data_IF_359746243757
#
_entry.id   IF_359746243757
#
_cell.length_a   1.000
_cell.length_b   1.000
_cell.length_c   1.000
_cell.angle_alpha   90.00
_cell.angle_beta   90.00
_cell.angle_gamma   90.00
#
_symmetry.space_group_name_H-M   'P 1'
#
loop_
_entity.id
_entity.type
_entity.pdbx_description
1 polymer ?
#
# COMPACT_ATOMS: atom_id res chain seq x y z
N UNK A 1 8.08 21.51 -12.92
CA UNK A 1 8.03 20.53 -11.36
C UNK A 1 7.69 19.11 -12.55
N UNK A 2 9.34 18.58 -13.00
CA UNK A 2 8.91 17.42 -13.79
C UNK A 2 9.81 16.08 -13.18
N UNK A 3 9.87 16.59 -12.23
CA UNK A 3 10.26 15.41 -10.75
C UNK A 3 9.75 15.31 -9.97
N UNK A 4 8.70 15.55 -9.75
CA UNK A 4 8.18 15.27 -8.09
C UNK A 4 6.99 14.33 -8.56
N UNK A 5 6.84 14.20 -9.80
CA UNK A 5 5.78 12.88 -10.45
C UNK A 5 6.31 11.75 -10.29
N UNK A 6 7.58 11.73 -9.85
CA UNK A 6 8.46 10.27 -10.36
C UNK A 6 9.55 10.33 -9.11
N UNK A 7 9.04 11.18 -7.97
CA UNK A 7 9.28 10.48 -6.31
C UNK A 7 8.44 10.03 -5.93
N UNK A 8 7.34 10.23 -6.30
CA UNK A 8 5.80 9.03 -5.15
C UNK A 8 5.58 7.62 -5.81
N UNK A 9 6.27 7.44 -7.14
CA UNK A 9 6.46 6.54 -7.77
C UNK A 9 7.64 5.08 -7.15
N UNK A 10 8.67 6.13 -6.79
CA UNK A 10 10.02 5.58 -6.08
C UNK A 10 10.06 5.16 -4.85
N UNK A 11 9.03 5.78 -4.20
CA UNK A 11 8.81 5.60 -2.56
C UNK A 11 8.16 3.85 -2.37
N UNK A 12 7.48 3.76 -3.61
CA UNK A 12 6.88 2.15 -3.61
C UNK A 12 7.47 1.16 -3.40
N UNK A 13 8.76 1.61 -4.23
CA UNK A 13 9.72 0.68 -4.89
C UNK A 13 10.68 0.43 -3.46
N UNK A 14 10.76 1.36 -2.89
CA UNK A 14 12.36 1.24 -1.74
C UNK A 14 12.11 1.29 -0.39
N UNK A 15 10.66 1.05 -0.51
CA UNK A 15 10.48 -0.12 1.20
C UNK A 15 11.11 -1.00 1.68
N UNK A 16 11.94 -1.86 0.52
CA UNK A 16 12.79 -3.24 1.44
C UNK A 16 14.22 -2.87 1.53
N UNK A 17 14.29 -1.93 2.43
CA UNK A 17 15.58 -1.80 3.01
C UNK A 17 14.88 -2.10 4.17
N UNK A 18 15.71 -3.40 4.93
CA UNK A 18 15.75 -3.10 6.15
C UNK A 18 15.61 -2.73 7.50
N UNK A 19 14.87 -1.96 7.60
CA UNK A 19 14.84 -1.38 9.74
C UNK A 19 14.13 -2.65 10.49
N UNK A 20 14.92 -3.20 10.71
CA UNK A 20 14.55 -4.23 11.94
C UNK A 20 13.52 -3.35 12.90
N UNK A 21 12.33 -3.00 12.89
CA UNK A 21 11.76 -2.78 13.54
C UNK A 21 10.71 -3.98 13.84
N UNK A 22 11.11 -4.42 15.36
CA UNK A 22 10.75 -5.20 16.27
C UNK A 22 8.98 -5.03 16.16
N UNK A 23 8.40 -5.91 15.55
CA UNK A 23 7.33 -5.87 15.19
C UNK A 23 6.81 -7.16 16.32
N UNK A 24 6.09 -6.80 17.56
CA UNK A 24 5.71 -7.48 18.57
C UNK A 24 4.22 -7.74 18.27
N UNK A 25 3.95 -8.99 17.29
CA UNK A 25 3.05 -9.57 16.96
C UNK A 25 2.23 -10.30 18.62
N UNK A 26 1.34 -10.23 18.84
CA UNK A 26 0.72 -10.13 20.37
C UNK A 26 1.19 -11.88 20.64
N UNK A 27 1.61 -12.13 21.38
CA UNK A 27 1.60 -13.22 22.32
C UNK A 27 0.44 -13.43 23.16
N UNK A 28 -0.69 -13.83 23.64
CA UNK A 28 -1.44 -14.40 24.51
C UNK A 28 -0.17 -15.83 25.21
N UNK A 29 0.02 -15.20 26.46
CA UNK A 29 -0.10 -16.15 27.81
C UNK A 29 0.68 -15.32 29.19
N UNK A 30 0.48 -15.43 29.92
CA UNK A 30 0.79 -15.69 31.55
C UNK A 30 0.50 -14.12 32.66
N UNK A 31 0.43 -13.91 32.95
CA UNK A 31 0.19 -12.85 34.69
C UNK A 31 0.99 -13.56 35.90
N UNK A 32 2.21 -13.41 36.32
CA UNK A 32 2.86 -14.00 37.71
C UNK A 32 3.62 -14.16 37.37
N UNK A 33 4.56 -14.15 37.83
CA UNK A 33 6.07 -14.55 38.68
C UNK A 33 7.21 -13.43 38.04
N UNK A 34 7.57 -12.91 39.09
CA UNK A 34 8.45 -13.03 40.60
C UNK A 34 9.32 -11.65 40.90
N UNK A 35 9.32 -11.33 41.78
CA UNK A 35 9.84 -9.89 43.03
C UNK A 35 10.99 -10.57 42.87
N UNK A 36 12.23 -9.31 42.73
CA UNK A 36 13.91 -9.22 43.36
C UNK A 36 14.12 -7.82 43.00
N UNK A 37 14.48 -7.02 44.05
CA UNK A 37 15.99 -6.29 44.55
C UNK A 37 16.42 -5.45 43.33
N UNK A 38 16.22 -4.58 44.07
CA UNK A 38 17.20 -2.77 43.31
C UNK A 38 18.75 -3.24 44.54
N UNK A 39 19.82 -2.09 44.08
CA UNK A 39 20.00 -1.13 43.40
C UNK A 39 21.01 -0.73 42.41
N UNK A 40 21.09 -0.04 41.63
CA UNK A 40 22.65 0.77 40.93
C UNK A 40 21.90 1.70 39.59
N UNK A 41 21.64 3.08 40.07
CA UNK A 41 21.34 3.45 39.22
C UNK A 41 22.51 4.36 37.98
N UNK A 42 22.70 3.44 37.15
CA UNK A 42 23.74 4.58 35.98
C UNK A 42 23.10 5.46 35.33
N UNK A 43 23.38 7.02 36.03
CA UNK A 43 23.19 7.93 34.81
C UNK A 43 23.03 8.17 33.58
N UNK A 44 23.78 7.34 32.78
CA UNK A 44 24.32 7.04 31.41
C UNK A 44 22.70 7.09 30.42
N UNK A 45 21.61 6.90 31.26
CA UNK A 45 20.23 6.65 30.81
C UNK A 45 19.44 7.66 30.82
N UNK A 46 19.60 8.86 31.01
CA UNK A 46 18.37 10.19 30.97
C UNK A 46 18.98 11.02 29.90
N UNK A 47 19.62 10.70 29.18
CA UNK A 47 19.88 11.28 27.27
C UNK A 47 18.85 10.71 26.24
N UNK A 48 17.96 9.87 26.71
CA UNK A 48 17.25 9.23 25.97
C UNK A 48 15.43 10.18 26.13
N UNK A 49 15.58 10.60 27.34
CA UNK A 49 14.15 11.26 27.67
C UNK A 49 14.13 12.69 26.97
N UNK A 50 14.84 13.27 26.17
CA UNK A 50 14.57 14.46 24.83
C UNK A 50 14.21 14.05 23.89
N UNK A 51 13.62 12.57 23.44
CA UNK A 51 13.12 12.43 21.43
C UNK A 51 11.78 12.98 21.90
N UNK A 52 11.73 14.29 21.12
CA UNK A 52 10.59 14.53 20.93
C UNK A 52 9.60 14.01 20.44
N UNK A 53 8.40 13.82 21.29
CA UNK A 53 7.07 13.31 20.94
C UNK A 53 7.14 12.88 19.45
N UNK A 54 6.96 12.11 18.78
CA UNK A 54 6.95 12.16 17.29
C UNK A 54 5.36 12.11 17.31
N UNK A 55 4.89 12.89 17.11
CA UNK A 55 3.42 13.00 17.20
C UNK A 55 3.21 11.72 16.06
N UNK A 56 2.26 11.02 17.13
CA UNK A 56 1.75 9.49 16.31
C UNK A 56 0.92 10.38 15.19
N UNK A 57 1.17 10.67 13.82
CA UNK A 57 0.57 10.72 12.98
C UNK A 57 -1.09 9.90 13.56
N UNK A 58 -2.03 11.00 13.30
CA UNK A 58 -3.69 10.02 13.67
C UNK A 58 -3.83 8.76 13.00
N UNK A 59 -3.88 7.55 13.64
CA UNK A 59 -4.69 6.49 12.67
C UNK A 59 -5.49 7.36 11.59
N UNK A 60 -4.85 7.42 10.80
CA UNK A 60 -5.85 7.13 9.30
C UNK A 60 -5.63 5.43 9.15
N UNK A 61 -6.75 4.86 9.47
CA UNK A 61 -7.30 3.39 8.88
C UNK A 61 -6.33 3.09 7.72
N UNK A 62 -5.89 2.41 7.60
CA UNK A 62 -5.45 2.08 5.99
C UNK A 62 -6.44 2.18 5.02
N UNK A 63 -6.30 2.78 3.88
CA UNK A 63 -7.19 3.01 2.97
C UNK A 63 -7.79 2.06 2.03
N UNK A 64 -8.57 1.20 1.77
CA UNK A 64 -9.02 0.28 1.28
C UNK A 64 -8.36 0.57 -0.36
N UNK A 65 -8.19 -1.07 -1.13
CA UNK A 65 -7.26 -1.13 -2.31
C UNK A 65 -8.32 -0.58 -3.34
N UNK A 66 -9.17 -0.54 -3.14
CA UNK A 66 -10.77 -0.23 -4.34
C UNK A 66 -10.75 1.06 -4.43
N UNK A 67 -10.82 2.05 -3.01
CA UNK A 67 -11.03 3.55 -2.44
C UNK A 67 -10.08 3.85 -3.02
N UNK A 68 -8.50 3.82 -3.22
CA UNK A 68 -7.45 4.23 -3.53
C UNK A 68 -7.39 4.35 -4.77
N UNK A 69 -7.44 2.93 -5.71
CA UNK A 69 -7.43 2.91 -7.22
C UNK A 69 -8.29 4.02 -7.60
N UNK A 70 -9.64 3.69 -7.10
CA UNK A 70 -10.82 4.62 -7.50
C UNK A 70 -10.85 6.14 -7.96
N UNK A 71 -9.95 6.80 -6.19
CA UNK A 71 -9.82 8.00 -6.15
C UNK A 71 -8.85 8.62 -7.25
N UNK A 72 -7.57 7.87 -8.16
CA UNK A 72 -6.59 7.58 -8.31
C UNK A 72 -7.27 7.98 -10.21
N UNK A 73 -7.88 6.93 -10.22
CA UNK A 73 -7.90 6.73 -11.75
C UNK A 73 -9.33 8.01 -11.57
N UNK A 74 -9.58 8.56 -10.80
CA UNK A 74 -10.98 9.70 -10.89
C UNK A 74 -10.36 10.92 -10.71
N UNK A 75 -9.10 11.22 -10.42
CA UNK A 75 -8.49 12.24 -10.71
C UNK A 75 -7.37 12.13 -12.37
N UNK A 76 -7.37 11.40 -12.78
CA UNK A 76 -6.52 11.31 -13.72
C UNK A 76 -7.50 11.04 -15.27
N UNK A 77 -8.41 11.09 -15.32
CA UNK A 77 -9.88 10.54 -15.89
C UNK A 77 -10.90 11.25 -16.17
N UNK A 78 -11.03 12.17 -15.12
CA UNK A 78 -12.16 12.76 -14.59
C UNK A 78 -13.07 12.06 -14.47
N UNK A 79 -13.45 11.01 -13.99
CA UNK A 79 -14.58 9.92 -14.16
C UNK A 79 -15.74 10.80 -13.39
N UNK A 80 -16.87 10.18 -14.03
CA UNK A 80 -18.29 10.55 -13.26
C UNK A 80 -18.17 9.52 -12.31
N UNK A 81 -19.17 10.13 -11.22
CA UNK A 81 -20.21 9.36 -10.23
C UNK A 81 -20.08 8.01 -10.32
N UNK A 82 -20.50 7.29 -11.38
CA UNK A 82 -21.27 6.14 -11.97
C UNK A 82 -19.96 5.52 -12.30
N UNK A 83 -19.28 5.91 -13.28
CA UNK A 83 -18.12 5.28 -13.71
C UNK A 83 -17.44 5.02 -12.45
N UNK A 84 -17.01 5.93 -11.38
CA UNK A 84 -16.17 5.35 -10.17
C UNK A 84 -16.91 4.29 -9.04
N UNK A 85 -18.06 4.19 -9.12
CA UNK A 85 -18.93 3.73 -8.71
C UNK A 85 -18.50 1.70 -9.04
N UNK A 86 -18.65 2.33 -10.53
CA UNK A 86 -18.27 0.65 -11.28
C UNK A 86 -17.06 0.70 -11.49
N UNK A 87 -16.11 1.41 -11.17
CA UNK A 87 -14.42 1.13 -11.22
C UNK A 87 -14.13 0.13 -10.04
N UNK A 88 -15.17 1.06 -8.69
CA UNK A 88 -14.99 0.24 -7.25
C UNK A 88 -15.71 -0.78 -7.17
N UNK A 89 -16.52 -1.49 -7.81
CA UNK A 89 -16.91 -2.68 -7.41
C UNK A 89 -16.28 -3.61 -8.58
N UNK A 90 -15.51 -3.18 -9.30
CA UNK A 90 -14.64 -4.21 -10.25
C UNK A 90 -13.39 -4.45 -9.08
N UNK A 91 -13.03 -3.27 -8.47
CA UNK A 91 -11.38 -3.61 -7.51
C UNK A 91 -11.98 -4.16 -6.94
N UNK A 92 -13.33 -3.91 -5.99
CA UNK A 92 -13.76 -4.84 -4.87
C UNK A 92 -14.13 -5.83 -5.16
N UNK A 93 -14.35 -6.39 -6.28
CA UNK A 93 -14.07 -7.99 -6.25
C UNK A 93 -12.67 -8.77 -7.03
N UNK A 94 -11.66 -7.68 -7.12
CA UNK A 94 -10.36 -8.50 -6.97
C UNK A 94 -9.43 -8.46 -6.05
N UNK A 95 -10.24 -7.49 -5.03
CA UNK A 95 -8.89 -6.87 -3.82
C UNK A 95 -8.51 -8.26 -3.09
N UNK A 96 -9.19 -8.83 -2.74
CA UNK A 96 -9.07 -10.43 -1.49
C UNK A 96 -7.86 -11.14 -3.27
N UNK A 97 -7.82 -11.44 -3.85
CA UNK A 97 -6.80 -12.03 -4.94
C UNK A 97 -5.38 -11.06 -4.71
N UNK A 98 -5.59 -9.80 -4.61
CA UNK A 98 -4.82 -9.01 -4.84
C UNK A 98 -3.70 -8.55 -3.65
N UNK A 99 -4.50 -8.84 -2.58
CA UNK A 99 -4.17 -9.39 -1.06
C UNK A 99 -3.52 -9.98 -0.91
N UNK A 100 -4.13 -11.79 -1.35
CA UNK A 100 -3.06 -12.69 -1.20
C UNK A 100 -2.13 -12.77 -2.16
N UNK A 101 -2.21 -12.55 -3.35
CA UNK A 101 -0.79 -12.40 -3.62
C UNK A 101 0.32 -11.33 -3.01
N UNK A 102 -0.06 -10.06 -2.93
CA UNK A 102 0.81 -9.28 -2.23
C UNK A 102 1.82 -9.73 -0.54
N UNK A 103 0.53 -11.04 -0.19
CA UNK A 103 1.36 -12.17 1.08
C UNK A 103 1.88 -13.20 0.59
N UNK A 104 1.92 -13.03 -0.52
CA UNK A 104 2.27 -14.69 -0.66
C UNK A 104 3.92 -14.49 -0.92
N UNK A 105 4.37 -15.60 0.05
CA UNK A 105 6.23 -15.94 0.57
C UNK A 105 6.44 -16.62 -0.66
N UNK A 106 5.69 -17.41 -1.36
CA UNK A 106 6.31 -18.76 -1.84
C UNK A 106 6.35 -18.90 -2.90
N UNK A 107 6.18 -17.84 -3.83
CA UNK A 107 6.73 -17.59 -5.05
C UNK A 107 7.67 -16.71 -5.26
N UNK A 108 8.33 -16.68 -6.52
CA UNK A 108 9.21 -15.75 -6.88
C UNK A 108 8.85 -14.75 -6.81
N UNK A 109 9.66 -13.51 -7.07
CA UNK A 109 9.35 -12.24 -7.34
C UNK A 109 8.95 -12.30 -8.86
N UNK A 110 9.28 -12.85 -9.75
CA UNK A 110 8.56 -12.66 -11.39
C UNK A 110 7.73 -13.69 -11.51
N UNK A 111 7.04 -14.74 -10.28
CA UNK A 111 5.80 -15.16 -10.85
C UNK A 111 4.50 -14.44 -10.06
N UNK A 112 5.31 -13.53 -9.06
CA UNK A 112 3.93 -12.45 -8.66
C UNK A 112 4.11 -11.34 -9.64
N UNK A 113 5.31 -10.93 -9.90
CA UNK A 113 4.56 -9.58 -11.22
C UNK A 113 4.00 -10.11 -12.21
N UNK A 114 4.16 -11.76 -12.68
CA UNK A 114 3.46 -12.20 -14.11
C UNK A 114 2.07 -12.24 -13.50
N UNK A 115 1.70 -12.92 -12.45
CA UNK A 115 0.21 -12.84 -11.43
C UNK A 115 -0.68 -11.57 -11.52
N UNK A 116 0.00 -10.67 -11.23
CA UNK A 116 -0.17 -9.56 -10.46
C UNK A 116 -1.02 -8.69 -12.19
N UNK A 117 0.07 -8.79 -13.35
CA UNK A 117 -0.03 -8.47 -14.75
C UNK A 117 -1.78 -9.20 -15.16
N UNK A 118 -1.65 -10.49 -14.74
CA UNK A 118 -3.11 -10.86 -15.45
C UNK A 118 -4.20 -10.06 -15.11
N UNK A 119 -4.06 -10.21 -13.28
CA UNK A 119 -4.86 -9.49 -12.58
C UNK A 119 -5.63 -8.02 -13.02
N UNK A 120 -4.34 -7.21 -13.54
CA UNK A 120 -4.08 -6.08 -13.81
C UNK A 120 -4.90 -5.74 -15.85
N UNK A 121 -4.29 -6.58 -16.29
CA UNK A 121 -5.24 -7.00 -17.39
C UNK A 121 -6.36 -7.55 -17.75
N UNK A 122 -6.98 -8.07 -16.62
CA UNK A 122 -8.99 -8.36 -16.52
C UNK A 122 -9.53 -7.45 -16.22
N UNK A 123 -8.67 -6.38 -14.88
CA UNK A 123 -9.28 -4.99 -14.34
C UNK A 123 -9.38 -4.17 -15.73
N UNK A 124 -8.62 -3.85 -16.21
CA UNK A 124 -8.41 -2.86 -17.56
C UNK A 124 -9.46 -3.63 -18.50
N UNK A 125 -9.60 -4.91 -18.85
CA UNK A 125 -10.72 -5.19 -19.94
C UNK A 125 -11.70 -4.70 -19.54
N UNK A 126 -12.51 -4.49 -18.11
CA UNK A 126 -13.78 -4.38 -17.46
C UNK A 126 -13.77 -2.47 -17.33
N UNK A 127 -13.14 -2.09 -17.25
CA UNK A 127 -12.60 -0.44 -16.69
C UNK A 127 -12.97 0.09 -18.51
N UNK A 128 -12.19 -0.43 -19.80
CA UNK A 128 -11.57 0.20 -21.24
C UNK A 128 -13.86 0.85 -21.18
N UNK A 129 -14.50 -0.42 -21.16
CA UNK A 129 -16.11 -0.30 -21.96
C UNK A 129 -16.91 0.79 -21.15
N UNK A 130 -16.61 1.33 -19.48
CA UNK A 130 -17.19 2.01 -18.64
C UNK A 130 -16.57 3.63 -19.42
N UNK A 131 -15.68 3.77 -19.65
CA UNK A 131 -15.27 4.95 -20.28
C UNK A 131 -15.69 5.54 -21.85
N UNK A 132 -15.73 7.00 -21.78
CA UNK A 132 -15.58 7.36 -22.81
C UNK A 132 -14.54 7.20 -23.65
N UNK A 133 -14.57 7.92 -24.85
CA UNK A 133 -13.17 7.53 -25.87
C UNK A 133 -12.49 8.60 -25.65
N UNK A 134 -12.20 9.81 -25.21
CA UNK A 134 -11.29 10.56 -24.80
C UNK A 134 -10.65 9.72 -23.31
N UNK A 135 -11.56 9.22 -22.36
CA UNK A 135 -11.23 9.17 -21.81
C UNK A 135 -10.15 7.54 -21.55
N UNK A 136 -10.80 6.78 -22.46
CA UNK A 136 -9.63 5.28 -23.11
C UNK A 136 -8.42 5.61 -23.83
N UNK A 137 -8.34 6.89 -24.29
CA UNK A 137 -6.93 7.74 -24.81
C UNK A 137 -6.01 7.85 -23.90
N UNK A 138 -6.68 8.17 -22.20
CA UNK A 138 -6.09 8.92 -21.25
C UNK A 138 -5.56 7.16 -20.92
N UNK A 139 -6.32 6.32 -20.75
CA UNK A 139 -6.15 5.12 -20.14
C UNK A 139 -5.00 4.62 -20.43
N UNK A 140 -5.64 4.16 -21.80
CA UNK A 140 -4.43 3.36 -22.82
C UNK A 140 -3.00 3.96 -22.50
N UNK A 141 -2.85 5.45 -22.41
CA UNK A 141 -1.36 5.72 -21.98
C UNK A 141 -0.97 5.17 -21.04
N UNK A 142 -1.79 5.12 -19.83
CA UNK A 142 -0.99 4.35 -18.10
C UNK A 142 -1.01 3.17 -18.64
N UNK A 143 -2.11 2.33 -19.28
CA UNK A 143 -1.80 1.09 -19.62
C UNK A 143 0.11 1.01 -20.13
N UNK A 144 0.01 1.49 -21.35
CA UNK A 144 1.28 1.33 -22.20
C UNK A 144 2.26 1.78 -21.26
N UNK A 145 2.32 2.94 -20.40
CA UNK A 145 3.03 3.29 -19.31
C UNK A 145 3.89 2.07 -18.44
N UNK A 146 2.70 1.58 -17.74
CA UNK A 146 2.97 0.31 -16.70
C UNK A 146 3.35 -0.85 -17.26
N UNK A 147 3.45 -0.90 -18.80
CA UNK A 147 3.72 -2.07 -19.42
C UNK A 147 5.30 -1.85 -19.78
N UNK A 148 5.79 -0.95 -20.17
CA UNK A 148 7.09 -0.24 -20.02
C UNK A 148 8.10 -0.43 -19.04
N UNK A 149 7.61 -0.98 -17.88
CA UNK A 149 8.34 -0.93 -16.75
C UNK A 149 8.60 -1.89 -16.17
#
# INVERSE_FOLDING_TARGET
MKYFKLLVFAFLLLSGYESMAQYGYGSYYDPYYGSGYRPGVDRRIDTQRNKKSIRKKKDEKPKDLSVVMTEYLGEELKLDDFQKAAIKSIYDERKDEILALSHNEADTRDVLKDKFRIISDEIDKEILPLLSDEQKTAYQKMIDERNKS
#
